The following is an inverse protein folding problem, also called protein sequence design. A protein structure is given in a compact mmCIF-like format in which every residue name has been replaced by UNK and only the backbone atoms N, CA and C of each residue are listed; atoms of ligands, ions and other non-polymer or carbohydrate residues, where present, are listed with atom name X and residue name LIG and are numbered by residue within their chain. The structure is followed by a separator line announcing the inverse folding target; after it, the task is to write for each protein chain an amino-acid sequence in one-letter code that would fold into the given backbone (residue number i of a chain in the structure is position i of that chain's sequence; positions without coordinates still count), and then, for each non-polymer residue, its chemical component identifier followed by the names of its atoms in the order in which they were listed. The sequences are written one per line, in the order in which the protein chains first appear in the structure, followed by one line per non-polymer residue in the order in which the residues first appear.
data_IF_701639542227
#
_entry.id   IF_701639542227
#
_cell.length_a   1.000
_cell.length_b   1.000
_cell.length_c   1.000
_cell.angle_alpha   90.00
_cell.angle_beta   90.00
_cell.angle_gamma   90.00
#
_symmetry.space_group_name_H-M   'P 1'
#
loop_
_entity.id
_entity.type
_entity.pdbx_description
1 polymer ?
2 water ?
#
# COMPACT_ATOMS: atom_id res chain seq x y z
N UNK A 6 9.44 25.88 -13.31
CA UNK A 6 9.67 25.99 -11.87
C UNK A 6 8.61 25.21 -11.13
N UNK A 7 7.66 25.91 -10.52
CA UNK A 7 6.59 25.25 -9.80
C UNK A 7 5.68 24.48 -10.73
N UNK A 8 5.33 25.08 -11.86
CA UNK A 8 4.46 24.43 -12.83
C UNK A 8 5.16 23.17 -13.32
N UNK A 9 6.48 23.27 -13.47
CA UNK A 9 7.31 22.15 -13.84
C UNK A 9 7.21 21.03 -12.80
N UNK A 10 7.39 21.40 -11.53
CA UNK A 10 7.39 20.43 -10.44
C UNK A 10 6.00 19.81 -10.26
N UNK A 11 4.96 20.59 -10.55
CA UNK A 11 3.60 20.09 -10.48
C UNK A 11 3.38 19.05 -11.57
N UNK A 12 3.92 19.30 -12.77
CA UNK A 12 3.80 18.31 -13.84
C UNK A 12 4.56 17.05 -13.46
N UNK A 13 5.74 17.22 -12.85
CA UNK A 13 6.53 16.10 -12.35
C UNK A 13 5.71 15.24 -11.38
N UNK A 14 5.10 15.88 -10.39
CA UNK A 14 4.32 15.16 -9.38
C UNK A 14 3.14 14.44 -10.03
N UNK A 15 2.47 15.09 -10.97
CA UNK A 15 1.35 14.46 -11.64
C UNK A 15 1.80 13.25 -12.43
N UNK A 16 2.96 13.34 -13.08
CA UNK A 16 3.46 12.20 -13.82
C UNK A 16 3.71 11.06 -12.84
N UNK A 17 4.29 11.39 -11.68
CA UNK A 17 4.56 10.37 -10.69
C UNK A 17 3.27 9.75 -10.13
N UNK A 18 2.23 10.58 -9.97
CA UNK A 18 0.94 10.09 -9.47
C UNK A 18 0.27 9.16 -10.48
N UNK A 19 0.45 9.44 -11.78
CA UNK A 19 -0.07 8.58 -12.83
C UNK A 19 0.54 7.19 -12.68
N UNK A 20 1.87 7.18 -12.50
CA UNK A 20 2.57 5.92 -12.29
C UNK A 20 2.04 5.20 -11.07
N UNK A 21 1.85 5.93 -9.99
CA UNK A 21 1.39 5.34 -8.75
C UNK A 21 0.02 4.73 -8.93
N UNK A 22 -0.84 5.37 -9.71
CA UNK A 22 -2.15 4.84 -9.97
C UNK A 22 -2.01 3.46 -10.63
N UNK A 23 -1.06 3.36 -11.56
CA UNK A 23 -0.82 2.11 -12.27
C UNK A 23 -0.30 1.04 -11.30
N UNK A 24 0.61 1.44 -10.41
CA UNK A 24 1.20 0.53 -9.45
C UNK A 24 0.11 -0.01 -8.50
N UNK A 25 -0.82 0.87 -8.08
CA UNK A 25 -1.92 0.45 -7.21
C UNK A 25 -2.76 -0.62 -7.89
N UNK A 26 -3.04 -0.44 -9.18
CA UNK A 26 -3.85 -1.42 -9.90
C UNK A 26 -3.13 -2.76 -9.95
N UNK A 27 -1.81 -2.73 -10.09
CA UNK A 27 -1.04 -3.96 -10.13
C UNK A 27 -1.10 -4.67 -8.78
N UNK A 28 -0.97 -3.92 -7.70
CA UNK A 28 -1.05 -4.47 -6.35
C UNK A 28 -2.41 -5.12 -6.11
N UNK A 29 -3.46 -4.44 -6.54
CA UNK A 29 -4.81 -4.95 -6.42
C UNK A 29 -4.96 -6.26 -7.20
N UNK A 30 -4.46 -6.29 -8.42
CA UNK A 30 -4.54 -7.51 -9.22
C UNK A 30 -3.76 -8.66 -8.60
N UNK A 31 -2.57 -8.37 -8.08
CA UNK A 31 -1.77 -9.40 -7.43
C UNK A 31 -2.44 -9.96 -6.19
N UNK A 32 -3.04 -9.11 -5.37
CA UNK A 32 -3.74 -9.61 -4.18
C UNK A 32 -4.90 -10.55 -4.57
N UNK A 33 -5.59 -10.23 -5.66
CA UNK A 33 -6.65 -11.13 -6.16
C UNK A 33 -6.07 -12.48 -6.56
N UNK A 34 -4.94 -12.44 -7.24
CA UNK A 34 -4.28 -13.65 -7.69
C UNK A 34 -3.86 -14.50 -6.49
N UNK A 35 -3.33 -13.84 -5.48
CA UNK A 35 -2.83 -14.55 -4.30
C UNK A 35 -4.02 -15.19 -3.58
N UNK A 36 -5.12 -14.45 -3.48
CA UNK A 36 -6.35 -14.97 -2.89
C UNK A 36 -6.81 -16.24 -3.62
N UNK A 37 -6.71 -16.22 -4.95
CA UNK A 37 -7.12 -17.37 -5.75
C UNK A 37 -6.22 -18.57 -5.47
N UNK A 38 -4.93 -18.35 -5.30
CA UNK A 38 -4.02 -19.45 -4.95
C UNK A 38 -4.40 -20.07 -3.64
N UNK A 39 -4.80 -19.22 -2.70
CA UNK A 39 -5.20 -19.70 -1.40
C UNK A 39 -6.34 -20.69 -1.56
N UNK A 40 -7.25 -20.38 -2.48
CA UNK A 40 -8.44 -21.20 -2.73
C UNK A 40 -8.07 -22.52 -3.42
N UNK A 41 -7.20 -22.47 -4.43
CA UNK A 41 -6.80 -23.71 -5.10
C UNK A 41 -6.25 -24.67 -4.09
N UNK A 42 -5.46 -24.13 -3.18
CA UNK A 42 -4.81 -24.93 -2.14
C UNK A 42 -3.89 -25.95 -2.78
N UNK A 43 -3.22 -25.53 -3.85
CA UNK A 43 -2.22 -26.34 -4.51
C UNK A 43 -0.84 -25.80 -4.11
N UNK A 44 -0.83 -24.80 -3.22
CA UNK A 44 0.39 -24.09 -2.83
C UNK A 44 0.66 -24.17 -1.32
N UNK A 45 1.93 -24.03 -0.95
CA UNK A 45 2.33 -24.06 0.45
C UNK A 45 2.15 -22.71 1.12
N UNK A 46 2.10 -22.72 2.44
CA UNK A 46 2.02 -21.49 3.18
C UNK A 46 3.30 -20.70 2.93
N UNK A 47 4.47 -21.36 2.91
CA UNK A 47 5.72 -20.64 2.64
C UNK A 47 5.66 -19.84 1.34
N UNK A 48 5.11 -20.47 0.30
CA UNK A 48 4.98 -19.83 -1.00
C UNK A 48 4.03 -18.63 -0.95
N UNK A 49 2.91 -18.79 -0.25
CA UNK A 49 1.92 -17.73 -0.13
C UNK A 49 2.51 -16.57 0.67
N UNK A 50 3.24 -16.90 1.73
CA UNK A 50 3.86 -15.91 2.57
C UNK A 50 4.89 -15.10 1.78
N UNK A 51 5.66 -15.78 0.94
CA UNK A 51 6.64 -15.10 0.10
C UNK A 51 5.95 -14.07 -0.81
N UNK A 52 4.84 -14.45 -1.42
CA UNK A 52 4.17 -13.52 -2.31
C UNK A 52 3.60 -12.31 -1.56
N UNK A 53 3.09 -12.54 -0.34
CA UNK A 53 2.54 -11.45 0.44
C UNK A 53 3.63 -10.51 0.96
N UNK A 54 4.79 -11.09 1.28
CA UNK A 54 5.99 -10.38 1.69
C UNK A 54 6.31 -9.34 0.62
N UNK A 55 6.28 -9.77 -0.65
CA UNK A 55 6.54 -8.90 -1.79
C UNK A 55 5.49 -7.80 -1.94
N UNK A 56 4.20 -8.12 -1.72
CA UNK A 56 3.17 -7.09 -1.77
C UNK A 56 3.46 -6.01 -0.74
N UNK A 57 3.85 -6.43 0.45
CA UNK A 57 4.10 -5.43 1.48
C UNK A 57 5.23 -4.52 1.06
N UNK A 58 6.29 -5.09 0.53
CA UNK A 58 7.44 -4.32 0.10
C UNK A 58 6.98 -3.26 -0.91
N UNK A 59 6.15 -3.67 -1.86
CA UNK A 59 5.61 -2.78 -2.87
C UNK A 59 4.77 -1.66 -2.26
N UNK A 60 3.93 -1.98 -1.28
CA UNK A 60 3.14 -0.96 -0.64
C UNK A 60 4.03 0.04 0.07
N UNK A 61 5.07 -0.45 0.72
CA UNK A 61 5.99 0.39 1.45
C UNK A 61 6.69 1.35 0.48
N UNK A 62 7.07 0.83 -0.68
CA UNK A 62 7.70 1.67 -1.69
C UNK A 62 6.74 2.75 -2.18
N UNK A 63 5.48 2.38 -2.40
CA UNK A 63 4.49 3.32 -2.86
C UNK A 63 4.31 4.44 -1.85
N UNK A 64 4.19 4.05 -0.61
CA UNK A 64 4.02 4.93 0.52
C UNK A 64 5.15 5.96 0.58
N UNK A 65 6.39 5.50 0.46
CA UNK A 65 7.54 6.41 0.51
C UNK A 65 7.52 7.38 -0.66
N UNK A 66 7.11 6.93 -1.84
CA UNK A 66 7.03 7.85 -2.96
C UNK A 66 5.95 8.89 -2.74
N UNK A 67 4.84 8.49 -2.14
CA UNK A 67 3.78 9.47 -1.90
C UNK A 67 4.26 10.49 -0.88
N UNK A 68 5.06 10.03 0.10
CA UNK A 68 5.60 10.91 1.12
C UNK A 68 6.45 12.00 0.46
N UNK A 69 7.25 11.58 -0.53
CA UNK A 69 8.11 12.49 -1.29
C UNK A 69 7.29 13.54 -2.04
N UNK A 70 6.22 13.09 -2.70
CA UNK A 70 5.35 13.97 -3.45
C UNK A 70 4.75 14.98 -2.51
N UNK A 71 4.26 14.52 -1.37
CA UNK A 71 3.66 15.42 -0.41
C UNK A 71 4.65 16.48 0.04
N UNK A 72 5.88 16.09 0.31
CA UNK A 72 6.89 17.05 0.75
C UNK A 72 7.12 18.13 -0.30
N UNK A 73 7.19 17.72 -1.57
CA UNK A 73 7.39 18.69 -2.62
C UNK A 73 6.15 19.59 -2.80
N UNK A 74 4.94 19.02 -2.66
CA UNK A 74 3.75 19.85 -2.72
C UNK A 74 3.72 20.80 -1.53
N UNK A 75 4.27 20.37 -0.41
CA UNK A 75 4.38 21.22 0.77
C UNK A 75 5.13 22.48 0.43
N UNK A 76 6.26 22.31 -0.22
CA UNK A 76 7.13 23.42 -0.58
C UNK A 76 6.39 24.39 -1.51
N UNK A 77 5.64 23.84 -2.46
CA UNK A 77 4.91 24.67 -3.40
C UNK A 77 3.75 25.41 -2.72
N UNK A 78 2.89 24.66 -2.04
CA UNK A 78 1.74 25.20 -1.33
C UNK A 78 2.18 26.19 -0.26
N UNK A 79 3.26 25.87 0.45
CA UNK A 79 3.83 26.82 1.41
C UNK A 79 4.00 28.15 0.71
N UNK A 80 4.62 28.12 -0.48
CA UNK A 80 4.83 29.30 -1.29
C UNK A 80 3.52 29.86 -1.81
N UNK A 81 2.51 29.00 -1.96
CA UNK A 81 1.20 29.42 -2.45
C UNK A 81 0.17 29.47 -1.30
N UNK B 6 -7.26 25.84 0.09
CA UNK B 6 -7.91 24.67 0.69
C UNK B 6 -7.02 23.47 0.54
N UNK B 7 -6.11 23.57 -0.42
CA UNK B 7 -5.19 22.49 -0.72
C UNK B 7 -4.33 22.19 0.50
N UNK B 8 -4.13 23.22 1.34
CA UNK B 8 -3.33 23.05 2.54
C UNK B 8 -4.08 22.08 3.47
N UNK B 9 -5.40 22.21 3.53
CA UNK B 9 -6.24 21.34 4.36
C UNK B 9 -6.11 19.91 3.84
N UNK B 10 -6.27 19.76 2.53
CA UNK B 10 -6.22 18.46 1.89
C UNK B 10 -4.85 17.80 1.95
N UNK B 11 -3.81 18.60 1.90
CA UNK B 11 -2.47 18.06 1.93
C UNK B 11 -2.21 17.51 3.34
N UNK B 12 -2.69 18.24 4.35
CA UNK B 12 -2.53 17.82 5.74
C UNK B 12 -3.28 16.51 5.96
N UNK B 13 -4.45 16.40 5.35
CA UNK B 13 -5.24 15.18 5.40
C UNK B 13 -4.48 14.02 4.77
N UNK B 14 -3.92 14.25 3.58
CA UNK B 14 -3.14 13.22 2.89
C UNK B 14 -2.00 12.74 3.77
N UNK B 15 -1.31 13.67 4.41
CA UNK B 15 -0.19 13.34 5.28
C UNK B 15 -0.64 12.50 6.47
N UNK B 16 -1.74 12.90 7.10
CA UNK B 16 -2.21 12.18 8.27
C UNK B 16 -2.58 10.75 7.90
N UNK B 17 -3.26 10.61 6.76
CA UNK B 17 -3.72 9.30 6.36
C UNK B 17 -2.55 8.41 5.93
N UNK B 18 -1.55 9.00 5.31
CA UNK B 18 -0.40 8.24 4.87
C UNK B 18 0.32 7.68 6.11
N UNK B 19 0.44 8.49 7.16
CA UNK B 19 1.08 8.06 8.40
C UNK B 19 0.32 6.90 9.02
N UNK B 20 -1.01 6.96 8.94
CA UNK B 20 -1.80 5.86 9.44
C UNK B 20 -1.59 4.58 8.63
N UNK B 21 -1.57 4.65 7.28
CA UNK B 21 -1.39 3.37 6.58
C UNK B 21 0.01 2.86 6.75
N UNK B 22 1.00 3.74 6.92
CA UNK B 22 2.36 3.32 7.18
C UNK B 22 2.35 2.45 8.44
N UNK B 23 1.73 2.98 9.50
CA UNK B 23 1.66 2.26 10.75
C UNK B 23 0.85 0.96 10.61
N UNK B 24 -0.29 1.03 9.91
CA UNK B 24 -1.14 -0.16 9.74
C UNK B 24 -0.42 -1.26 8.96
N UNK B 25 0.28 -0.86 7.89
CA UNK B 25 0.99 -1.80 7.04
C UNK B 25 2.11 -2.49 7.83
N UNK B 26 2.80 -1.74 8.66
CA UNK B 26 3.85 -2.33 9.49
C UNK B 26 3.26 -3.38 10.42
N UNK B 27 2.05 -3.14 10.93
CA UNK B 27 1.44 -4.14 11.80
C UNK B 27 1.11 -5.38 11.01
N UNK B 28 0.71 -5.22 9.76
CA UNK B 28 0.39 -6.37 8.93
C UNK B 28 1.65 -7.18 8.71
N UNK B 29 2.76 -6.49 8.42
CA UNK B 29 4.02 -7.15 8.19
C UNK B 29 4.38 -8.01 9.39
N UNK B 30 4.22 -7.44 10.59
CA UNK B 30 4.51 -8.14 11.84
C UNK B 30 3.66 -9.40 12.01
N UNK B 31 2.38 -9.31 11.66
CA UNK B 31 1.47 -10.44 11.76
C UNK B 31 1.91 -11.53 10.80
N UNK B 32 2.34 -11.13 9.60
CA UNK B 32 2.79 -12.08 8.61
C UNK B 32 4.04 -12.81 9.17
N UNK B 33 4.92 -12.08 9.84
CA UNK B 33 6.12 -12.68 10.47
C UNK B 33 5.68 -13.78 11.47
N UNK B 34 4.71 -13.45 12.30
CA UNK B 34 4.10 -14.39 13.25
C UNK B 34 3.62 -15.66 12.54
N UNK B 35 2.92 -15.50 11.42
CA UNK B 35 2.37 -16.62 10.64
C UNK B 35 3.52 -17.47 10.09
N UNK B 36 4.59 -16.81 9.61
CA UNK B 36 5.77 -17.52 9.13
C UNK B 36 6.36 -18.37 10.26
N UNK B 37 6.41 -17.80 11.46
CA UNK B 37 6.90 -18.50 12.64
C UNK B 37 6.08 -19.78 12.87
N UNK B 38 4.76 -19.65 12.86
CA UNK B 38 3.89 -20.82 13.07
C UNK B 38 4.09 -21.89 12.03
N UNK B 39 4.24 -21.45 10.78
CA UNK B 39 4.43 -22.36 9.66
C UNK B 39 5.70 -23.19 9.88
N UNK B 40 6.78 -22.48 10.23
CA UNK B 40 8.06 -23.11 10.49
C UNK B 40 7.98 -24.04 11.70
N UNK B 41 7.24 -23.62 12.73
CA UNK B 41 7.09 -24.38 13.97
C UNK B 41 6.21 -25.61 13.76
N UNK B 42 5.40 -25.58 12.70
CA UNK B 42 4.52 -26.70 12.39
C UNK B 42 3.48 -26.85 13.49
N UNK B 43 3.05 -25.73 14.09
CA UNK B 43 2.11 -25.84 15.21
C UNK B 43 0.66 -25.70 14.80
N UNK B 44 0.41 -25.23 13.58
CA UNK B 44 -0.96 -25.05 13.11
C UNK B 44 -1.28 -25.91 11.91
N UNK B 45 -2.56 -26.17 11.72
CA UNK B 45 -2.99 -26.95 10.57
C UNK B 45 -2.91 -26.06 9.35
N UNK B 46 -2.91 -26.67 8.18
CA UNK B 46 -2.87 -25.92 6.95
C UNK B 46 -4.10 -25.02 6.88
N UNK B 47 -5.24 -25.52 7.34
CA UNK B 47 -6.48 -24.76 7.33
C UNK B 47 -6.36 -23.54 8.21
N UNK B 48 -5.73 -23.69 9.36
CA UNK B 48 -5.54 -22.60 10.30
C UNK B 48 -4.65 -21.54 9.68
N UNK B 49 -3.60 -21.99 8.99
CA UNK B 49 -2.66 -21.09 8.35
C UNK B 49 -3.32 -20.34 7.21
N UNK B 50 -4.14 -21.05 6.44
CA UNK B 50 -4.86 -20.44 5.34
C UNK B 50 -5.78 -19.36 5.83
N UNK B 51 -6.45 -19.62 6.96
CA UNK B 51 -7.37 -18.64 7.51
C UNK B 51 -6.63 -17.34 7.83
N UNK B 52 -5.50 -17.44 8.50
CA UNK B 52 -4.74 -16.25 8.82
C UNK B 52 -4.20 -15.55 7.58
N UNK B 53 -3.79 -16.30 6.58
CA UNK B 53 -3.28 -15.68 5.35
C UNK B 53 -4.38 -14.94 4.58
N UNK B 54 -5.60 -15.48 4.59
CA UNK B 54 -6.72 -14.79 3.93
C UNK B 54 -7.03 -13.49 4.63
N UNK B 55 -6.81 -13.46 5.95
CA UNK B 55 -7.04 -12.23 6.73
C UNK B 55 -5.95 -11.20 6.39
N UNK B 56 -4.72 -11.65 6.23
CA UNK B 56 -3.62 -10.77 5.79
C UNK B 56 -3.93 -10.13 4.44
N UNK B 57 -4.47 -10.95 3.54
CA UNK B 57 -4.79 -10.47 2.20
C UNK B 57 -5.83 -9.37 2.29
N UNK B 58 -6.89 -9.59 3.07
CA UNK B 58 -7.94 -8.58 3.26
C UNK B 58 -7.36 -7.28 3.80
N UNK B 59 -6.51 -7.38 4.82
CA UNK B 59 -5.90 -6.21 5.43
C UNK B 59 -5.04 -5.45 4.40
N UNK B 60 -4.33 -6.18 3.55
CA UNK B 60 -3.50 -5.54 2.54
C UNK B 60 -4.36 -4.89 1.45
N UNK B 61 -5.48 -5.51 1.11
CA UNK B 61 -6.36 -4.92 0.10
C UNK B 61 -6.85 -3.57 0.60
N UNK B 62 -7.19 -3.53 1.89
CA UNK B 62 -7.62 -2.31 2.55
C UNK B 62 -6.52 -1.23 2.50
N UNK B 63 -5.29 -1.61 2.83
CA UNK B 63 -4.20 -0.65 2.80
C UNK B 63 -3.98 -0.13 1.37
N UNK B 64 -4.12 -1.01 0.38
CA UNK B 64 -3.94 -0.64 -1.01
C UNK B 64 -4.96 0.42 -1.39
N UNK B 65 -6.20 0.21 -0.96
CA UNK B 65 -7.28 1.13 -1.23
C UNK B 65 -7.03 2.48 -0.57
N UNK B 66 -6.46 2.47 0.63
CA UNK B 66 -6.15 3.70 1.32
C UNK B 66 -5.15 4.51 0.48
N UNK B 67 -4.15 3.83 -0.07
CA UNK B 67 -3.17 4.53 -0.89
C UNK B 67 -3.81 5.09 -2.16
N UNK B 68 -4.75 4.35 -2.75
CA UNK B 68 -5.46 4.81 -3.93
C UNK B 68 -6.17 6.11 -3.66
N UNK B 69 -6.81 6.19 -2.49
CA UNK B 69 -7.53 7.38 -2.08
C UNK B 69 -6.61 8.58 -1.88
N UNK B 70 -5.44 8.34 -1.27
CA UNK B 70 -4.47 9.40 -1.07
C UNK B 70 -4.01 9.95 -2.42
N UNK B 71 -3.73 9.04 -3.35
CA UNK B 71 -3.31 9.43 -4.70
C UNK B 71 -4.38 10.32 -5.35
N UNK B 72 -5.63 9.90 -5.22
CA UNK B 72 -6.76 10.63 -5.81
C UNK B 72 -6.81 12.05 -5.26
N UNK B 73 -6.61 12.17 -3.95
CA UNK B 73 -6.68 13.47 -3.33
C UNK B 73 -5.52 14.36 -3.75
N UNK B 74 -4.32 13.77 -3.88
CA UNK B 74 -3.15 14.53 -4.28
C UNK B 74 -3.32 15.06 -5.71
N UNK B 75 -3.95 14.26 -6.56
CA UNK B 75 -4.21 14.68 -7.94
C UNK B 75 -5.18 15.84 -7.96
N UNK B 76 -6.16 15.82 -7.07
CA UNK B 76 -7.12 16.91 -6.98
C UNK B 76 -6.40 18.19 -6.61
N UNK B 77 -5.48 18.07 -5.66
CA UNK B 77 -4.68 19.20 -5.21
C UNK B 77 -3.89 19.80 -6.37
N UNK B 78 -3.17 18.96 -7.09
CA UNK B 78 -2.38 19.43 -8.22
C UNK B 78 -3.23 20.11 -9.29
N UNK B 79 -4.36 19.50 -9.61
CA UNK B 79 -5.23 20.06 -10.63
C UNK B 79 -5.88 21.37 -10.16
N UNK B 80 -6.13 21.51 -8.85
CA UNK B 80 -6.74 22.72 -8.31
C UNK B 80 -5.75 23.87 -8.10
N UNK B 81 -4.60 23.58 -7.48
CA UNK B 81 -3.56 24.57 -7.18
C UNK B 81 -2.66 24.80 -8.38
#
# INVERSE_FOLDING_TARGET
GSHMGSEDYKLREAQRELDKQRKDTEEIRKRLKEIQRLTDERTSTADELIKELREIIRRLQEQSEKLREIIEELEKIIRKR
GSHMGSEDYKLREAQRELDKQRKDTEEIRKRLKEIQRLTDERTSTADELIKELREIIRRLQEQSEKLREIIEELEKIIRKR
#
